data_IF_900136380969
#
_entry.id   IF_900136380969
#
_cell.length_a   1.000
_cell.length_b   1.000
_cell.length_c   1.000
_cell.angle_alpha   90.00
_cell.angle_beta   90.00
_cell.angle_gamma   90.00
#
_symmetry.space_group_name_H-M   'P 1'
#
loop_
_entity.id
_entity.type
_entity.pdbx_description
1 polymer ?
#
# COMPACT_ATOMS: atom_id res chain seq x y z
N UNK A 1 -0.08 5.92 -0.99
CA UNK A 1 -0.27 6.65 0.12
C UNK A 1 -0.86 5.66 0.89
N UNK A 2 -2.18 5.06 0.54
CA UNK A 2 -2.76 3.46 1.59
C UNK A 2 -2.01 3.02 2.62
N UNK A 3 -1.15 2.74 1.23
CA UNK A 3 -0.15 1.11 1.99
C UNK A 3 0.90 1.87 3.11
N UNK A 4 1.19 2.72 2.92
CA UNK A 4 1.91 3.22 4.17
C UNK A 4 1.46 3.34 5.44
N UNK A 5 0.09 4.37 5.52
CA UNK A 5 -0.93 4.81 6.04
C UNK A 5 -1.25 3.31 7.08
N UNK A 6 -1.60 2.35 6.04
CA UNK A 6 -2.34 1.16 6.77
C UNK A 6 -1.44 0.21 7.90
N UNK A 7 0.48 0.39 6.80
CA UNK A 7 1.43 -0.31 7.64
C UNK A 7 1.25 0.54 9.30
N UNK A 8 1.38 1.91 9.30
CA UNK A 8 1.64 2.64 10.42
C UNK A 8 0.07 2.26 11.43
N UNK A 9 -0.66 2.51 10.80
CA UNK A 9 -2.14 2.20 11.79
C UNK A 9 -2.05 0.81 12.12
N UNK A 10 -2.05 -0.48 11.28
CA UNK A 10 -1.64 -1.57 12.15
C UNK A 10 -0.70 -1.86 13.26
N UNK A 11 0.28 -1.32 13.00
CA UNK A 11 2.01 -1.58 13.54
C UNK A 11 1.28 -0.81 15.18
N UNK A 12 0.47 0.58 15.19
CA UNK A 12 0.02 0.83 16.23
C UNK A 12 -0.58 0.41 16.79
N UNK A 13 -1.70 -0.13 16.57
CA UNK A 13 -3.20 -1.36 17.01
C UNK A 13 -2.50 -2.42 17.24
N UNK A 14 -0.97 -2.84 16.65
CA UNK A 14 -0.36 -4.39 17.41
C UNK A 14 0.23 -3.47 18.72
N UNK A 15 1.21 -2.45 18.73
CA UNK A 15 1.98 -2.22 20.01
C UNK A 15 0.82 -1.76 21.01
N UNK A 16 -0.33 -1.47 20.84
CA UNK A 16 -1.35 -0.87 21.48
C UNK A 16 -1.84 -2.46 22.17
N UNK A 17 -1.89 -3.45 22.04
CA UNK A 17 -1.79 -5.04 22.07
C UNK A 17 -3.73 -5.53 21.34
N UNK A 18 -3.77 -4.62 20.40
CA UNK A 18 -4.74 -5.04 19.68
C UNK A 18 -4.78 -6.17 19.25
N UNK A 19 -6.07 -6.78 19.09
CA UNK A 19 -5.52 -8.01 17.52
C UNK A 19 -5.80 -7.80 15.98
N UNK A 20 -4.84 -8.10 15.68
CA UNK A 20 -4.80 -7.37 14.14
C UNK A 20 -5.89 -8.39 13.05
N UNK A 21 -5.88 -9.15 13.48
CA UNK A 21 -7.23 -10.14 12.79
C UNK A 21 -8.90 -8.74 12.80
N UNK A 22 -8.83 -8.55 14.26
CA UNK A 22 -9.98 -8.19 14.33
C UNK A 22 -9.76 -6.44 14.03
N UNK A 23 -8.86 -6.01 13.80
CA UNK A 23 -8.22 -4.63 13.52
C UNK A 23 -8.16 -4.37 12.33
N UNK A 24 -7.94 -5.96 11.51
CA UNK A 24 -8.09 -5.65 10.03
C UNK A 24 -9.93 -5.66 9.69
N UNK A 25 -10.59 -5.97 10.18
CA UNK A 25 -12.29 -5.95 10.15
C UNK A 25 -12.63 -4.74 10.26
N UNK A 26 -11.81 -4.17 11.70
CA UNK A 26 -12.62 -2.99 12.05
C UNK A 26 -12.31 -1.60 10.97
N UNK A 27 -11.35 -2.02 10.68
CA UNK A 27 -11.18 -0.81 9.16
C UNK A 27 -11.57 -0.82 8.07
N UNK A 28 -11.70 -2.42 7.46
CA UNK A 28 -12.62 -2.79 6.33
C UNK A 28 -14.19 -2.28 6.22
N UNK A 29 -14.37 -2.56 7.62
CA UNK A 29 -15.98 -1.88 7.82
C UNK A 29 -15.99 -0.60 8.07
N UNK A 30 -15.04 0.14 8.03
CA UNK A 30 -14.99 1.73 8.70
C UNK A 30 -14.73 2.81 7.55
N UNK A 31 -14.61 4.04 7.64
CA UNK A 31 -14.10 4.96 6.93
C UNK A 31 -12.45 4.67 6.33
N UNK A 32 -11.79 3.83 7.27
CA UNK A 32 -10.08 3.60 7.18
C UNK A 32 -10.17 2.69 5.99
N UNK A 33 -11.34 2.16 5.10
CA UNK A 33 -11.01 0.81 4.02
C UNK A 33 -10.61 1.61 2.79
N UNK A 34 -9.95 0.76 2.28
CA UNK A 34 -9.58 1.24 1.11
C UNK A 34 -9.48 -0.28 -0.10
N UNK A 35 -9.30 -0.03 -1.09
CA UNK A 35 -9.09 -1.55 -2.23
C UNK A 35 -7.59 -2.36 -1.36
N UNK A 36 -6.59 -1.45 -1.69
CA UNK A 36 -5.42 -1.36 -0.76
C UNK A 36 -5.37 -1.93 0.48
N UNK A 37 -6.21 -1.91 1.45
CA UNK A 37 -6.50 -2.52 2.72
C UNK A 37 -7.10 -3.89 2.04
N UNK A 38 -8.48 -3.92 1.40
CA UNK A 38 -8.96 -5.77 1.27
C UNK A 38 -7.96 -6.18 0.47
N UNK A 39 -6.86 -5.95 -0.05
CA UNK A 39 -6.09 -6.64 -0.78
C UNK A 39 -4.58 -6.51 -0.05
N UNK A 40 -3.29 -5.17 0.06
CA UNK A 40 -2.29 -5.61 0.05
C UNK A 40 -2.26 -5.74 1.67
N UNK A 41 -2.80 -5.55 2.74
CA UNK A 41 -3.22 -5.43 3.96
C UNK A 41 -3.13 -7.19 4.18
N UNK A 42 -4.04 -8.06 3.76
CA UNK A 42 -3.70 -9.12 3.89
C UNK A 42 -3.04 -9.96 3.67
N UNK A 43 -1.61 -9.71 2.23
CA UNK A 43 -0.71 -10.45 2.11
C UNK A 43 0.67 -9.69 3.25
N UNK A 44 0.25 -8.79 3.80
CA UNK A 44 0.84 -8.14 5.04
C UNK A 44 1.03 -9.16 5.86
N UNK A 45 -0.35 -9.06 6.70
CA UNK A 45 -0.51 -9.85 7.90
C UNK A 45 -0.32 -11.57 7.28
N UNK A 46 -0.67 -12.05 6.63
CA UNK A 46 0.04 -13.54 6.25
C UNK A 46 1.53 -13.50 6.28
N UNK A 47 2.39 -12.82 5.43
CA UNK A 47 3.80 -12.49 5.75
C UNK A 47 4.84 -12.92 4.12
N UNK A 48 3.46 -13.04 3.18
CA UNK A 48 3.88 -13.66 2.42
C UNK A 48 4.33 -12.36 0.96
N UNK A 49 3.21 -11.24 1.66
CA UNK A 49 3.78 -9.71 0.42
C UNK A 49 3.79 -9.73 -0.43
N UNK A 50 2.95 -10.96 -1.09
CA UNK A 50 3.13 -11.15 -2.99
C UNK A 50 1.70 -10.85 -3.05
N UNK A 51 1.73 -9.18 -3.59
CA UNK A 51 0.73 -8.72 -4.63
C UNK A 51 1.20 -8.76 -6.04
N UNK A 52 2.29 -9.46 -6.59
CA UNK A 52 2.74 -9.22 -7.53
C UNK A 52 2.97 -7.88 -8.24
N UNK A 53 3.14 -6.79 -7.74
CA UNK A 53 3.72 -5.76 -7.79
C UNK A 53 4.73 -5.34 -7.38
N UNK A 54 6.22 -4.45 -8.01
CA UNK A 54 7.58 -4.67 -7.62
C UNK A 54 7.54 -3.00 -6.66
N UNK A 55 9.01 -2.78 -6.36
CA UNK A 55 9.44 -1.44 -5.72
C UNK A 55 9.70 -0.55 -7.19
N UNK A 56 10.08 -1.37 -7.78
CA UNK A 56 10.72 -0.13 -9.28
C UNK A 56 9.70 0.52 -10.10
N UNK A 57 7.60 -0.56 -9.97
CA UNK A 57 6.87 -0.08 -10.89
C UNK A 57 6.41 0.83 -9.92
N UNK A 58 6.01 0.49 -8.42
CA UNK A 58 5.53 1.74 -7.74
C UNK A 58 6.58 2.92 -7.70
N UNK A 59 7.69 3.18 -7.53
CA UNK A 59 8.38 3.87 -7.66
C UNK A 59 8.21 4.86 -8.79
N UNK A 60 8.48 4.19 -10.18
CA UNK A 60 8.40 4.75 -11.67
C UNK A 60 7.02 4.88 -11.53
N UNK A 61 5.49 4.84 -10.74
CA UNK A 61 4.26 5.27 -11.54
C UNK A 61 4.40 6.60 -10.10
N UNK A 62 4.44 6.44 -9.43
CA UNK A 62 4.27 7.65 -8.07
C UNK A 62 5.20 8.69 -8.74
N UNK A 63 6.31 8.37 -9.84
CA UNK A 63 7.26 9.21 -10.19
C UNK A 63 6.84 10.23 -11.20
N UNK A 64 5.93 9.36 -12.03
CA UNK A 64 5.32 10.39 -12.98
C UNK A 64 4.07 11.31 -12.60
N UNK A 65 3.44 10.76 -11.34
CA UNK A 65 2.27 11.65 -10.83
C UNK A 65 3.15 12.56 -9.92
N UNK A 66 3.88 12.66 -9.16
CA UNK A 66 5.05 13.82 -9.13
C UNK A 66 5.06 14.94 -10.09
N UNK A 67 5.63 14.31 -11.21
CA UNK A 67 6.11 15.26 -12.00
C UNK A 67 5.15 15.71 -12.74
N UNK A 68 3.75 15.06 -12.78
CA UNK A 68 2.39 16.08 -13.34
C UNK A 68 1.97 16.73 -12.24
N UNK A 69 2.21 16.61 -10.94
CA UNK A 69 1.70 17.68 -10.04
C UNK A 69 3.19 18.63 -10.04
N UNK A 70 4.00 18.74 -9.89
CA UNK A 70 5.25 19.82 -10.34
C UNK A 70 5.15 20.56 -11.36
N UNK A 71 4.76 19.95 -12.52
CA UNK A 71 4.38 20.75 -13.41
C UNK A 71 3.13 21.70 -13.56
N UNK A 72 2.18 21.05 -12.04
CA UNK A 72 0.77 21.77 -12.40
C UNK A 72 1.01 22.44 -11.21
N UNK A 73 1.88 22.84 -10.39
CA UNK A 73 2.17 23.75 -9.04
C UNK A 73 1.48 23.05 -8.00
N UNK A 74 0.75 21.84 -7.96
CA UNK A 74 0.05 21.46 -6.89
C UNK A 74 1.00 21.29 -6.06
N UNK A 75 0.89 21.49 -4.51
CA UNK A 75 1.44 21.46 -3.57
C UNK A 75 1.33 20.39 -2.56
N UNK A 76 1.17 19.37 -2.89
CA UNK A 76 1.26 18.08 -2.54
C UNK A 76 2.13 17.40 -0.76
N UNK A 77 1.04 17.34 -0.08
CA UNK A 77 1.59 17.00 1.32
C UNK A 77 1.94 15.68 1.72
N UNK A 78 1.10 14.59 1.05
CA UNK A 78 1.95 13.36 1.27
C UNK A 78 2.63 12.36 0.51
N UNK A 79 1.76 12.22 -0.68
CA UNK A 79 2.81 11.87 -2.10
C UNK A 79 4.30 11.92 -1.95
N UNK A 80 4.83 13.04 -1.71
CA UNK A 80 6.03 13.43 -1.82
C UNK A 80 6.70 12.35 -1.09
N UNK A 81 6.50 12.98 0.41
CA UNK A 81 6.86 11.62 1.57
C UNK A 81 6.80 10.26 1.54
N UNK A 82 5.66 9.88 1.05
CA UNK A 82 5.65 8.27 0.25
C UNK A 82 6.36 7.88 -0.80
N UNK A 83 6.94 8.90 -1.64
CA UNK A 83 7.53 8.40 -2.75
C UNK A 83 9.29 8.15 -1.78
N UNK A 84 9.35 8.86 -1.16
CA UNK A 84 10.75 9.30 -0.28
C UNK A 84 11.17 7.94 0.73
N UNK A 85 9.82 7.10 1.25
CA UNK A 85 9.92 5.63 1.68
C UNK A 85 10.01 5.07 0.69
N UNK A 86 9.52 4.74 -0.28
CA UNK A 86 9.44 3.76 -1.10
C UNK A 86 10.61 3.84 -1.98
N UNK A 87 11.80 4.74 -2.47
CA UNK A 87 12.95 4.72 -2.80
C UNK A 87 13.73 4.28 -1.40
N UNK A 88 13.93 4.96 -0.35
CA UNK A 88 14.19 3.96 0.53
C UNK A 88 14.20 2.92 0.66
N UNK A 89 12.88 1.67 0.47
CA UNK A 89 12.56 0.58 0.96
C UNK A 89 13.29 0.14 -0.52
N UNK A 90 13.35 0.82 -1.57
CA UNK A 90 13.51 0.26 -3.02
C UNK A 90 15.28 0.17 -3.02
N UNK A 91 15.66 1.15 -2.33
CA UNK A 91 17.27 0.83 -2.44
C UNK A 91 17.93 0.09 -1.58
N UNK A 92 16.99 -0.41 -0.28
CA UNK A 92 17.27 -1.53 0.45
C UNK A 92 17.05 -2.85 0.89
N UNK A 93 15.72 -2.95 0.11
CA UNK A 93 15.01 -4.30 -0.24
C UNK A 93 15.46 -4.52 -1.64
N UNK A 94 15.95 -3.99 -2.83
CA UNK A 94 15.93 -4.37 -3.98
C UNK A 94 14.67 -4.08 -4.91
N UNK A 95 14.90 -3.65 -6.36
CA UNK A 95 14.14 -3.64 -7.42
C UNK A 95 13.26 -4.16 -7.58
N UNK A 96 13.01 -5.76 -7.24
CA UNK A 96 12.41 -6.66 -7.62
C UNK A 96 11.25 -7.26 -6.21
N UNK A 97 11.73 -6.59 -5.55
CA UNK A 97 10.69 -6.66 -3.96
C UNK A 97 9.53 -6.01 -3.75
N UNK A 98 8.91 -7.02 -3.35
CA UNK A 98 7.35 -6.78 -3.97
C UNK A 98 6.76 -5.35 -2.90
N UNK A 99 5.91 -4.31 -3.30
CA UNK A 99 6.06 -3.14 -2.69
C UNK A 99 5.20 -3.30 -1.24
N UNK A 100 4.34 -4.17 -0.79
CA UNK A 100 3.81 -4.50 0.30
C UNK A 100 4.90 -4.91 1.72
N UNK A 101 6.65 -5.09 1.26
CA UNK A 101 7.25 -5.39 2.26
C UNK A 101 7.72 -3.32 2.62
N UNK A 102 7.05 -2.36 2.50
CA UNK A 102 6.76 -1.07 2.67
C UNK A 102 7.54 -1.22 4.14
N UNK A 103 6.54 -2.28 4.54
CA UNK A 103 6.07 -2.08 6.54
C UNK A 103 7.58 -2.88 7.09
N UNK A 104 8.63 -3.22 6.28
CA UNK A 104 9.65 -4.07 6.49
C UNK A 104 10.86 -3.24 7.73
N UNK A 105 10.51 -1.94 6.88
CA UNK A 105 11.30 -0.83 7.72
C UNK A 105 11.16 -0.40 9.19
N UNK A 106 9.37 -0.21 9.27
CA UNK A 106 8.45 0.05 10.27
C UNK A 106 8.39 -1.48 11.15
N UNK A 107 8.13 -2.29 10.54
CA UNK A 107 8.34 -3.71 11.54
C UNK A 107 10.11 -3.90 12.86
N UNK A 108 10.83 -3.81 11.61
CA UNK A 108 12.20 -3.66 12.25
C UNK A 108 12.36 -2.69 13.77
N UNK A 109 11.69 -1.11 12.60
CA UNK A 109 11.87 0.02 13.64
C UNK A 109 11.40 -0.39 15.26
N UNK A 110 10.13 -1.20 15.23
CA UNK A 110 9.33 -1.75 16.20
C UNK A 110 9.40 -2.81 17.00
N UNK A 111 10.39 -3.92 16.42
CA UNK A 111 10.57 -4.89 16.99
C UNK A 111 10.10 -5.65 16.55
N UNK A 112 8.84 -6.00 15.89
CA UNK A 112 7.43 -6.67 15.67
C UNK A 112 7.15 -6.47 14.31
N UNK A 113 6.43 -7.68 14.12
CA UNK A 113 6.05 -7.97 12.48
C UNK A 113 4.27 -7.69 12.38
N UNK A 114 4.12 -7.75 11.39
CA UNK A 114 2.62 -7.61 10.98
C UNK A 114 2.63 -8.98 10.42
N UNK A 115 1.73 -9.59 11.48
CA UNK A 115 1.59 -11.11 11.09
C UNK A 115 -0.13 -11.46 11.94
N UNK A 116 -0.72 -11.97 11.32
CA UNK A 116 -2.28 -12.53 11.79
C UNK A 116 -2.41 -13.63 11.25
N UNK A 117 -2.81 -14.96 11.65
CA UNK A 117 -3.46 -16.18 11.04
C UNK A 117 -4.76 -15.75 10.16
N UNK A 118 -5.20 -16.59 9.19
CA UNK A 118 -6.39 -16.83 8.49
C UNK A 118 -6.51 -15.87 7.25
N UNK A 119 -5.18 -15.31 7.07
CA UNK A 119 -4.75 -14.27 6.02
C UNK A 119 -4.00 -14.94 4.75
N UNK A 120 -4.67 -14.74 3.17
CA UNK A 120 -3.66 -15.51 2.07
C UNK A 120 -2.74 -15.02 2.04
N UNK A 121 -2.16 -16.21 1.15
CA UNK A 121 -0.72 -15.55 1.09
C UNK A 121 -0.87 -14.46 -0.33
N UNK A 122 -1.74 -15.02 -1.38
CA UNK A 122 -1.67 -14.24 -2.40
C UNK A 122 -3.25 -13.81 -2.80
N UNK A 123 -3.56 -12.55 -3.37
CA UNK A 123 -4.94 -12.38 -3.69
C UNK A 123 -5.14 -13.02 -5.11
N UNK A 124 -6.09 -13.66 -4.98
CA UNK A 124 -6.91 -14.19 -6.07
C UNK A 124 -8.14 -13.54 -6.66
N UNK A 125 -8.29 -13.14 -7.62
CA UNK A 125 -9.42 -12.56 -8.55
C UNK A 125 -10.10 -13.70 -9.06
N UNK A 126 -11.42 -13.58 -8.48
CA UNK A 126 -12.75 -14.32 -8.83
C UNK A 126 -13.50 -14.16 -9.83
N UNK A 127 -13.72 -12.69 -10.20
CA UNK A 127 -14.72 -12.21 -10.61
C UNK A 127 -14.23 -12.66 -12.49
N UNK A 128 -15.45 -12.93 -12.72
CA UNK A 128 -15.26 -13.27 -14.47
C UNK A 128 -14.13 -11.78 -15.39
N UNK A 129 -13.82 -12.91 -16.26
CA UNK A 129 -12.96 -11.73 -17.08
C UNK A 129 -13.96 -10.54 -18.15
N UNK A 130 -14.24 -9.74 -18.02
CA UNK A 130 -14.98 -9.01 -19.17
C UNK A 130 -14.62 -7.55 -19.57
N UNK A 131 -14.87 -6.82 -20.79
CA UNK A 131 -14.35 -6.39 -22.00
C UNK A 131 -14.13 -4.72 -20.63
N UNK A 132 -12.92 -4.69 -20.95
CA UNK A 132 -12.59 -3.41 -20.08
C UNK A 132 -12.96 -2.45 -20.87
N UNK A 133 -13.17 -0.88 -20.05
CA UNK A 133 -13.97 0.22 -20.58
C UNK A 133 -13.18 1.26 -20.26
N UNK A 134 -13.18 1.90 -21.14
CA UNK A 134 -12.34 3.01 -21.75
C UNK A 134 -13.04 4.41 -20.52
N UNK A 135 -12.54 4.64 -19.63
CA UNK A 135 -13.03 6.50 -19.00
C UNK A 135 -11.97 7.34 -19.60
N UNK A 136 -13.32 7.93 -20.79
CA UNK A 136 -12.35 8.96 -21.43
C UNK A 136 -12.67 10.06 -20.53
N UNK A 137 -10.74 11.21 -20.29
CA UNK A 137 -10.84 12.32 -19.56
C UNK A 137 -11.83 13.68 -20.04
N UNK A 138 -12.49 14.60 -19.39
CA UNK A 138 -13.20 15.75 -19.53
C UNK A 138 -12.26 16.75 -18.92
N UNK A 139 -11.85 17.44 -19.87
CA UNK A 139 -11.21 18.67 -19.34
C UNK A 139 -11.80 19.43 -18.67
N UNK A 140 -11.92 19.97 -17.17
CA UNK A 140 -12.62 20.92 -16.88
C UNK A 140 -12.33 22.15 -17.28
N UNK A 141 -12.69 23.13 -18.01
CA UNK A 141 -12.30 24.53 -18.23
C UNK A 141 -11.73 25.42 -17.30
N UNK A 142 -11.31 25.05 -16.04
CA UNK A 142 -11.01 25.99 -15.31
C UNK A 142 -9.18 26.83 -15.45
#
# INVERSE_FOLDING_TARGET
VHLVALGEAMMTAKKSGLDLATTYEGIRISSGNSFVHETESQVILNGSRNINFTMDLVVKDMGLFQDLADRSAIPLELSPRVLQLFRQAKSRLGERAWSPNIVVALEEACGEKLRAPGFPSEIVDNEPECEGREVCGVRLGY
#
